data_IF_173071764384
#
_entry.id   IF_173071764384
#
_cell.length_a   1.000
_cell.length_b   1.000
_cell.length_c   1.000
_cell.angle_alpha   90.00
_cell.angle_beta   90.00
_cell.angle_gamma   90.00
#
_symmetry.space_group_name_H-M   'P 1'
#
loop_
_entity.id
_entity.type
_entity.pdbx_description
1 polymer ?
#
# COMPACT_ATOMS: atom_id res chain seq x y z
N UNK A 1 -0.43 -12.89 -18.13
CA UNK A 1 -0.21 -11.29 -17.29
C UNK A 1 -1.31 -11.43 -16.66
N UNK A 2 -1.66 -10.73 -15.31
CA UNK A 2 -2.75 -11.08 -14.22
C UNK A 2 -2.80 -9.13 -14.32
N UNK A 3 -4.48 -9.46 -14.55
CA UNK A 3 -4.45 -7.74 -13.62
C UNK A 3 -5.66 -7.38 -12.81
N UNK A 4 -5.28 -7.35 -11.52
CA UNK A 4 -6.55 -7.03 -10.48
C UNK A 4 -7.06 -5.71 -10.63
N UNK A 5 -8.40 -5.51 -11.14
CA UNK A 5 -8.69 -4.41 -11.16
C UNK A 5 -9.72 -3.85 -9.65
N UNK A 6 -9.26 -2.63 -9.14
CA UNK A 6 -10.12 -2.23 -8.03
C UNK A 6 -11.33 -1.85 -8.59
N UNK A 7 -12.62 -2.64 -7.98
CA UNK A 7 -14.29 -1.82 -8.67
C UNK A 7 -14.39 -0.47 -8.37
N UNK A 8 -13.70 0.06 -6.67
CA UNK A 8 -13.68 0.72 -5.89
C UNK A 8 -12.14 1.68 -6.41
N UNK A 9 -12.45 2.58 -6.47
CA UNK A 9 -11.22 3.94 -6.22
C UNK A 9 -10.40 3.54 -4.89
N UNK A 10 -10.64 2.39 -4.08
CA UNK A 10 -10.16 2.25 -2.96
C UNK A 10 -9.39 0.82 -2.91
N UNK A 11 -8.52 1.02 -2.07
CA UNK A 11 -7.73 -0.09 -1.53
C UNK A 11 -8.50 -1.00 -0.46
N UNK A 12 -9.21 -0.15 0.43
CA UNK A 12 -9.91 -0.41 1.51
C UNK A 12 -11.43 -0.64 1.14
N UNK A 13 -12.44 -2.15 1.66
CA UNK A 13 -13.94 -2.13 1.30
C UNK A 13 -13.75 -2.38 -0.15
N UNK A 14 -13.20 -2.95 -1.01
CA UNK A 14 -13.32 -3.31 -2.31
C UNK A 14 -13.20 -4.61 -3.08
N UNK A 15 -14.11 -4.79 -3.76
CA UNK A 15 -14.10 -5.81 -4.63
C UNK A 15 -12.64 -5.84 -6.04
N UNK A 16 -12.16 -7.24 -5.66
CA UNK A 16 -11.10 -6.94 -7.08
C UNK A 16 -11.43 -7.94 -7.97
N UNK A 17 -11.27 -7.46 -9.75
CA UNK A 17 -11.85 -8.28 -10.51
C UNK A 17 -10.96 -8.46 -11.89
N UNK A 18 -10.61 -10.22 -11.27
CA UNK A 18 -9.40 -10.38 -12.55
C UNK A 18 -10.61 -10.53 -13.84
N UNK A 19 -10.07 -9.98 -15.09
CA UNK A 19 -10.36 -10.89 -16.03
C UNK A 19 -12.42 -9.96 -15.90
N UNK A 20 -12.41 -8.89 -15.50
CA UNK A 20 -14.10 -8.54 -15.09
C UNK A 20 -15.15 -9.60 -14.36
N UNK A 21 -14.13 -10.68 -13.58
CA UNK A 21 -15.18 -11.73 -12.38
C UNK A 21 -14.41 -11.33 -11.27
N UNK A 22 -15.08 -11.16 -10.41
CA UNK A 22 -14.92 -10.63 -9.19
C UNK A 22 -13.75 -12.02 -8.73
N UNK A 23 -12.41 -11.89 -8.19
CA UNK A 23 -11.58 -12.83 -7.83
C UNK A 23 -11.24 -12.38 -5.92
N UNK A 24 -11.28 -11.29 -5.28
CA UNK A 24 -11.25 -11.01 -4.18
C UNK A 24 -11.84 -9.88 -3.55
N UNK A 25 -12.28 -10.03 -1.88
CA UNK A 25 -13.29 -8.82 -1.78
C UNK A 25 -11.49 -8.74 -0.55
N UNK A 26 -11.28 -7.15 -0.29
CA UNK A 26 -10.90 -6.67 0.47
C UNK A 26 -11.73 -5.95 1.68
N UNK A 27 -11.33 -6.46 2.35
CA UNK A 27 -11.98 -5.88 4.02
C UNK A 27 -11.00 -4.97 4.69
N UNK A 28 -11.37 -3.92 5.69
CA UNK A 28 -10.78 -3.67 6.54
C UNK A 28 -11.17 -2.96 8.27
N UNK A 29 -11.49 -3.83 9.40
CA UNK A 29 -12.04 -3.55 10.13
C UNK A 29 -11.55 -2.44 10.97
N UNK A 30 -12.20 -1.44 11.20
CA UNK A 30 -11.46 -0.58 12.67
C UNK A 30 -12.37 -0.95 13.91
N UNK A 31 -11.25 -0.98 14.47
CA UNK A 31 -10.27 -0.10 15.06
C UNK A 31 -8.87 -0.69 14.92
N UNK A 32 -8.86 -2.00 14.41
CA UNK A 32 -7.42 -2.68 14.65
C UNK A 32 -6.93 -2.41 13.63
N UNK A 33 -7.91 -1.95 12.19
CA UNK A 33 -6.87 -1.73 10.78
C UNK A 33 -6.90 -3.03 10.40
N UNK A 34 -7.04 -4.02 10.30
CA UNK A 34 -7.34 -5.56 10.62
C UNK A 34 -8.03 -5.79 9.07
N UNK A 35 -6.84 -5.86 7.75
CA UNK A 35 -7.28 -6.01 6.62
C UNK A 35 -7.44 -7.77 6.14
N UNK A 36 -8.36 -8.45 5.64
CA UNK A 36 -8.84 -9.30 5.60
C UNK A 36 -8.91 -9.65 3.66
N UNK A 37 -8.16 -10.34 3.10
CA UNK A 37 -8.03 -10.81 1.45
C UNK A 37 -8.89 -12.06 1.58
N UNK A 38 -10.13 -11.96 0.95
CA UNK A 38 -10.78 -13.38 0.51
C UNK A 38 -11.11 -13.49 -0.80
N UNK A 39 -11.38 -14.71 -1.14
CA UNK A 39 -11.83 -15.18 -2.67
C UNK A 39 -13.07 -14.98 -2.54
N UNK A 40 -13.71 -13.81 -3.71
CA UNK A 40 -14.83 -13.82 -4.01
C UNK A 40 -15.98 -14.90 -4.08
N UNK A 41 -17.13 -15.03 -3.95
CA UNK A 41 -18.48 -16.13 -3.66
C UNK A 41 -17.89 -16.98 -2.82
N UNK A 42 -16.61 -17.15 -2.54
CA UNK A 42 -16.80 -18.44 -1.49
C UNK A 42 -16.25 -17.72 -0.22
N UNK A 43 -15.53 -16.67 0.41
CA UNK A 43 -15.67 -15.94 1.49
C UNK A 43 -14.50 -16.66 2.47
N UNK A 44 -13.67 -17.16 1.13
CA UNK A 44 -12.52 -18.14 1.96
C UNK A 44 -11.48 -17.34 2.19
N UNK A 45 -11.21 -16.99 3.48
CA UNK A 45 -9.56 -16.34 3.82
C UNK A 45 -8.39 -16.84 3.15
N UNK A 46 -7.79 -15.90 2.33
CA UNK A 46 -6.56 -16.47 1.60
C UNK A 46 -4.80 -15.30 2.82
N UNK A 47 -5.43 -14.17 2.71
CA UNK A 47 -4.77 -13.53 3.66
C UNK A 47 -5.23 -12.25 4.40
N UNK A 48 -4.35 -12.44 5.67
CA UNK A 48 -4.67 -11.12 6.50
C UNK A 48 -3.68 -10.53 6.61
N UNK A 49 -3.89 -8.79 6.79
CA UNK A 49 -2.80 -8.07 7.45
C UNK A 49 -3.40 -7.45 8.40
N UNK A 50 -2.49 -7.43 9.61
CA UNK A 50 -2.81 -7.18 10.91
C UNK A 50 -1.70 -6.07 11.76
N UNK A 51 -2.01 -5.14 11.05
CA UNK A 51 -1.30 -3.72 11.83
C UNK A 51 -1.15 -3.66 13.22
N UNK A 52 -0.55 -3.32 14.26
CA UNK A 52 -0.34 -3.59 15.31
C UNK A 52 0.21 -2.01 16.05
N UNK A 53 -0.29 -1.65 16.92
CA UNK A 53 0.16 -0.08 17.43
C UNK A 53 1.13 -0.60 18.16
N UNK A 54 1.33 -1.38 19.27
CA UNK A 54 2.10 -1.68 20.35
C UNK A 54 3.19 -3.49 20.49
N UNK A 55 2.81 -3.77 18.65
CA UNK A 55 3.40 -5.20 18.81
C UNK A 55 3.80 -5.00 17.09
N UNK A 56 4.70 -6.07 16.83
CA UNK A 56 5.15 -5.62 15.01
C UNK A 56 3.93 -6.17 14.52
N UNK A 57 4.00 -5.69 13.23
CA UNK A 57 2.85 -6.00 12.45
C UNK A 57 3.16 -7.33 11.85
N UNK A 58 2.08 -8.25 11.65
CA UNK A 58 1.86 -8.88 10.96
C UNK A 58 0.85 -9.70 9.79
N UNK A 59 1.39 -11.10 8.72
CA UNK A 59 0.87 -11.25 8.07
C UNK A 59 0.07 -12.42 8.35
N UNK A 60 -0.89 -13.33 8.10
CA UNK A 60 -1.45 -14.35 7.74
C UNK A 60 -1.80 -14.56 6.23
N UNK A 61 -1.11 -16.08 5.68
CA UNK A 61 -1.45 -16.71 4.25
C UNK A 61 -1.96 -18.07 4.34
N UNK A 62 -3.41 -18.11 4.09
CA UNK A 62 -4.27 -19.71 4.75
C UNK A 62 -3.88 -20.52 3.82
N UNK A 63 -3.00 -20.40 2.72
CA UNK A 63 -2.47 -21.35 1.96
C UNK A 63 -1.24 -21.64 1.36
N UNK A 64 -0.49 -20.31 2.11
CA UNK A 64 1.37 -20.69 2.69
C UNK A 64 1.61 -20.45 3.95
N UNK A 65 3.08 -20.75 4.18
CA UNK A 65 3.55 -20.84 5.42
C UNK A 65 2.70 -21.48 6.20
N UNK A 66 2.28 -22.72 5.98
CA UNK A 66 1.46 -23.89 6.89
C UNK A 66 0.51 -23.22 7.87
N UNK A 67 -0.09 -21.98 7.47
CA UNK A 67 -1.02 -21.17 7.78
C UNK A 67 -0.85 -20.36 8.75
N UNK A 68 1.08 -20.32 8.96
CA UNK A 68 1.57 -19.51 10.52
C UNK A 68 1.27 -17.88 10.04
N UNK A 69 0.85 -17.07 11.18
CA UNK A 69 1.14 -15.54 11.21
C UNK A 69 2.90 -15.29 11.45
N UNK A 70 3.06 -14.90 10.41
CA UNK A 70 4.26 -14.39 10.58
C UNK A 70 4.72 -12.31 10.16
N UNK A 71 5.47 -12.36 11.30
CA UNK A 71 6.07 -10.87 11.78
C UNK A 71 5.97 -9.89 10.19
N UNK A 72 5.92 -9.06 9.87
CA UNK A 72 5.71 -8.57 8.64
C UNK A 72 7.59 -8.13 8.07
N UNK A 73 7.88 -7.90 9.29
CA UNK A 73 9.83 -7.12 8.81
C UNK A 73 10.59 -8.44 8.84
N UNK A 74 9.67 -9.42 8.68
CA UNK A 74 11.22 -11.25 8.44
C UNK A 74 9.95 -11.55 6.80
N UNK A 75 8.87 -11.09 6.75
CA UNK A 75 8.30 -11.52 5.47
C UNK A 75 8.78 -10.19 4.13
N UNK A 76 8.65 -9.06 4.76
CA UNK A 76 8.53 -7.68 3.48
C UNK A 76 9.95 -6.80 4.63
N UNK A 77 11.36 -7.47 4.24
CA UNK A 77 12.47 -6.65 4.90
C UNK A 77 12.38 -5.77 4.28
N UNK A 78 12.75 -4.40 5.39
CA UNK A 78 13.15 -3.17 4.88
C UNK A 78 14.43 -3.19 4.41
N UNK A 79 14.74 -2.55 3.41
CA UNK A 79 16.41 -2.24 3.05
C UNK A 79 16.74 -0.93 2.51
N UNK A 80 18.10 -0.48 3.03
CA UNK A 80 18.32 0.55 2.19
C UNK A 80 19.27 0.57 0.99
N UNK A 81 18.78 1.64 -0.16
CA UNK A 81 19.18 1.61 -1.47
C UNK A 81 20.54 1.82 -1.67
N UNK A 82 21.71 1.97 -2.50
CA UNK A 82 22.71 2.59 -2.39
C UNK A 82 22.76 4.14 -2.51
N UNK A 83 21.57 4.77 -3.33
CA UNK A 83 20.84 5.96 -3.49
C UNK A 83 20.58 6.33 -2.21
N UNK A 84 20.24 6.06 -1.37
CA UNK A 84 19.98 6.30 -0.26
C UNK A 84 18.32 6.33 0.36
N UNK A 85 17.58 5.63 -0.77
CA UNK A 85 16.11 5.52 -0.62
C UNK A 85 15.68 4.08 0.24
N UNK A 86 13.93 3.83 0.02
CA UNK A 86 14.13 3.01 1.48
C UNK A 86 13.54 2.00 0.46
N UNK A 87 13.65 0.75 0.71
CA UNK A 87 13.00 -0.16 -0.70
C UNK A 87 12.40 -1.34 0.73
N UNK A 88 11.46 -2.45 0.56
CA UNK A 88 10.79 -4.00 0.90
C UNK A 88 11.73 -4.54 0.09
N UNK A 89 12.43 -5.91 0.52
CA UNK A 89 12.84 -7.13 0.03
C UNK A 89 11.81 -8.03 0.09
N UNK A 90 10.74 -8.39 -0.79
CA UNK A 90 10.40 -9.51 -1.03
C UNK A 90 10.89 -10.70 -1.08
N UNK A 91 10.84 -12.23 -1.04
CA UNK A 91 11.52 -13.11 -0.94
C UNK A 91 9.92 -14.51 -1.66
N UNK A 92 10.35 -14.08 -3.24
CA UNK A 92 9.46 -15.17 -4.17
C UNK A 92 9.81 -16.49 -4.50
N UNK A 93 8.97 -17.44 -3.82
CA UNK A 93 9.94 -18.84 -4.45
C UNK A 93 11.44 -19.25 -4.52
N UNK A 94 12.31 -18.34 -3.41
CA UNK A 94 13.52 -18.26 -3.04
C UNK A 94 14.69 -17.40 -3.64
N UNK A 95 14.02 -16.59 -4.55
CA UNK A 95 14.23 -15.51 -5.44
C UNK A 95 14.15 -14.11 -4.49
N UNK A 96 14.65 -13.02 -4.65
CA UNK A 96 14.34 -11.96 -3.82
C UNK A 96 14.17 -10.51 -4.92
N UNK A 97 12.85 -9.60 -4.74
CA UNK A 97 12.49 -9.04 -5.21
C UNK A 97 12.57 -7.54 -4.80
N UNK A 98 12.41 -6.75 -4.92
CA UNK A 98 12.71 -4.83 -4.40
C UNK A 98 11.41 -4.49 -4.53
N UNK A 99 10.34 -4.13 -3.96
CA UNK A 99 9.15 -3.47 -3.41
C UNK A 99 9.43 -1.92 -3.18
N UNK A 100 9.26 -0.97 -3.87
CA UNK A 100 9.77 0.34 -4.10
C UNK A 100 8.44 1.20 -4.82
N UNK A 101 8.84 2.95 -4.49
CA UNK A 101 8.31 3.46 -5.17
C UNK A 101 8.58 3.70 -6.81
N UNK A 102 7.84 4.17 -7.64
CA UNK A 102 8.46 4.44 -8.64
C UNK A 102 7.54 5.67 -9.64
N UNK A 103 8.42 6.10 -10.12
CA UNK A 103 7.89 7.27 -10.70
C UNK A 103 6.55 7.59 -11.69
N UNK A 104 7.01 6.49 -12.14
CA UNK A 104 5.78 6.15 -13.43
C UNK A 104 4.26 5.58 -13.06
N UNK A 105 4.63 4.69 -11.82
CA UNK A 105 3.87 3.65 -11.09
C UNK A 105 3.19 4.07 -9.91
N UNK A 106 4.12 4.67 -9.37
CA UNK A 106 3.39 4.91 -7.58
C UNK A 106 4.28 3.98 -6.75
N UNK A 107 3.94 2.14 -6.67
CA UNK A 107 4.85 1.65 -6.29
C UNK A 107 4.59 0.21 -7.66
N UNK A 108 5.92 -0.38 -7.29
CA UNK A 108 6.29 -1.64 -8.27
C UNK A 108 7.51 -2.46 -7.51
N UNK A 109 7.33 -3.73 -8.18
CA UNK A 109 8.38 -4.85 -7.72
C UNK A 109 9.01 -5.20 -8.85
N UNK A 110 10.44 -4.97 -8.48
CA UNK A 110 11.38 -5.37 -9.51
C UNK A 110 12.49 -6.83 -9.04
N UNK A 111 12.50 -7.40 -10.16
CA UNK A 111 14.09 -8.19 -10.37
C UNK A 111 14.85 -7.93 -9.37
N UNK A 112 15.64 -8.47 -8.23
CA UNK A 112 16.69 -7.83 -7.61
C UNK A 112 17.96 -7.54 -8.33
N UNK A 113 17.93 -9.19 -9.45
CA UNK A 113 19.57 -8.66 -10.39
C UNK A 113 18.95 -8.40 -12.09
N UNK A 114 17.64 -8.69 -12.40
CA UNK A 114 17.60 -7.71 -13.41
C UNK A 114 17.43 -6.44 -13.79
N UNK A 115 16.68 -5.88 -12.39
CA UNK A 115 15.59 -5.10 -12.28
C UNK A 115 14.75 -4.90 -13.14
N UNK A 116 14.55 -6.07 -13.91
CA UNK A 116 12.60 -6.18 -14.25
C UNK A 116 11.68 -5.57 -13.35
N UNK A 117 10.24 -4.69 -14.18
CA UNK A 117 9.17 -4.80 -13.54
C UNK A 117 8.27 -6.16 -13.36
N UNK A 118 8.18 -6.90 -12.47
CA UNK A 118 7.53 -8.10 -12.43
C UNK A 118 6.26 -7.79 -11.51
N UNK A 119 6.09 -6.96 -10.94
CA UNK A 119 4.45 -6.12 -11.05
C UNK A 119 4.52 -4.71 -10.51
N UNK A 120 3.32 -3.65 -10.95
CA UNK A 120 3.19 -2.32 -10.33
C UNK A 120 1.59 -2.50 -10.15
N UNK A 121 1.30 -0.76 -9.74
CA UNK A 121 0.03 -0.07 -9.54
C UNK A 121 -0.03 0.25 -10.85
N UNK A 122 -1.12 0.26 -11.52
CA UNK A 122 -1.73 0.99 -12.90
C UNK A 122 -2.45 1.87 -12.14
N UNK A 123 -2.02 3.72 -11.71
CA UNK A 123 -2.99 4.43 -11.42
C UNK A 123 -4.23 4.54 -11.73
N UNK A 124 -5.04 4.95 -11.34
CA UNK A 124 -6.34 5.58 -12.15
C UNK A 124 -6.28 6.68 -12.80
N UNK A 125 -6.55 6.69 -14.33
CA UNK A 125 -7.13 7.33 -15.33
C UNK A 125 -8.32 7.56 -15.13
N UNK A 126 -8.78 9.13 -16.17
CA UNK A 126 -10.04 9.23 -16.09
C UNK A 126 -11.13 8.12 -16.79
N UNK A 127 -10.62 6.98 -17.03
CA UNK A 127 -11.79 6.04 -17.47
C UNK A 127 -11.08 4.62 -17.43
N UNK A 128 -9.96 4.37 -16.15
CA UNK A 128 -9.28 3.00 -16.00
C UNK A 128 -9.50 3.23 -14.53
N UNK A 129 -9.80 2.46 -13.89
CA UNK A 129 -9.60 2.04 -12.48
C UNK A 129 -8.40 1.83 -12.22
N UNK A 130 -8.24 1.80 -11.13
CA UNK A 130 -7.08 1.36 -9.97
C UNK A 130 -6.49 -0.22 -10.50
N UNK A 131 -5.51 -0.65 -10.87
CA UNK A 131 -5.01 -2.22 -11.27
C UNK A 131 -3.87 -2.61 -10.49
N UNK A 132 -3.45 -3.60 -9.75
CA UNK A 132 -2.52 -4.55 -9.90
C UNK A 132 -2.39 -5.32 -11.03
N UNK A 133 -1.13 -4.64 -11.75
CA UNK A 133 -0.58 -5.40 -12.87
C UNK A 133 0.42 -6.20 -12.41
N UNK A 134 0.36 -7.91 -12.86
CA UNK A 134 1.69 -9.19 -12.36
C UNK A 134 1.50 -10.18 -13.58
N UNK A 135 3.11 -9.74 -13.91
CA UNK A 135 4.14 -11.01 -14.70
C UNK A 135 3.55 -12.15 -14.75
N UNK A 136 3.47 -12.67 -15.55
CA UNK A 136 3.43 -14.38 -15.78
C UNK A 136 4.53 -15.02 -14.88
N UNK A 137 5.44 -14.65 -14.97
CA UNK A 137 6.42 -15.13 -14.55
C UNK A 137 6.12 -15.34 -12.80
N UNK A 138 5.59 -14.95 -12.10
CA UNK A 138 5.48 -14.61 -10.47
C UNK A 138 3.87 -14.26 -10.47
N UNK A 139 2.80 -15.03 -11.41
CA UNK A 139 1.81 -15.16 -10.92
C UNK A 139 1.00 -16.03 -9.99
N UNK A 140 2.06 -17.35 -9.62
CA UNK A 140 1.70 -17.99 -8.84
C UNK A 140 1.58 -17.47 -7.16
N UNK A 141 2.08 -16.38 -7.15
CA UNK A 141 2.39 -15.69 -5.78
C UNK A 141 1.70 -14.46 -5.51
N UNK A 142 0.19 -14.73 -6.58
CA UNK A 142 -0.76 -13.46 -6.67
C UNK A 142 -0.94 -12.74 -5.12
N UNK A 143 -1.74 -14.09 -4.17
CA UNK A 143 -1.67 -13.25 -3.13
C UNK A 143 -0.73 -12.91 -2.39
N UNK A 144 0.38 -13.06 -2.05
CA UNK A 144 1.64 -12.46 -1.75
C UNK A 144 1.65 -11.05 -2.01
N UNK A 145 2.11 -11.05 -3.70
CA UNK A 145 1.76 -10.31 -4.24
C UNK A 145 0.63 -8.68 -3.87
N UNK A 146 -0.11 -8.82 -4.02
CA UNK A 146 -1.15 -8.39 -3.54
C UNK A 146 -1.33 -8.11 -2.14
N UNK A 147 -1.20 -8.54 -1.30
CA UNK A 147 -1.05 -8.18 -0.07
C UNK A 147 0.03 -7.00 0.46
N UNK A 148 1.02 -7.52 -0.31
CA UNK A 148 2.95 -6.64 -0.07
C UNK A 148 2.22 -5.40 -0.37
N UNK A 149 1.76 -5.01 -1.73
CA UNK A 149 1.36 -4.05 -2.43
C UNK A 149 0.25 -3.14 -1.34
N UNK A 150 -0.77 -3.70 -0.98
CA UNK A 150 -1.88 -2.98 0.15
C UNK A 150 -0.95 -2.75 1.62
N UNK A 151 -0.36 -4.09 1.48
CA UNK A 151 0.56 -3.53 3.21
C UNK A 151 1.33 -1.90 3.06
N UNK A 152 2.17 -2.04 1.96
CA UNK A 152 3.19 -0.85 1.66
C UNK A 152 2.48 0.65 1.07
N UNK A 153 0.89 0.25 0.18
CA UNK A 153 0.28 1.51 0.26
C UNK A 153 -0.03 2.15 1.58
N UNK A 154 -0.64 1.86 2.14
CA UNK A 154 -1.70 1.59 3.36
C UNK A 154 -0.37 2.32 4.57
N UNK A 155 0.95 1.92 4.44
CA UNK A 155 2.31 2.30 5.21
C UNK A 155 2.59 4.35 4.82
N UNK A 156 2.63 4.12 3.19
CA UNK A 156 2.64 5.65 3.06
C UNK A 156 1.52 6.48 2.93
N UNK A 157 0.44 6.08 3.07
CA UNK A 157 -0.52 7.09 3.40
C UNK A 157 -0.70 7.45 5.05
N UNK A 158 -0.42 6.04 5.75
CA UNK A 158 -0.12 6.67 6.71
C UNK A 158 0.78 7.50 7.29
N UNK A 159 1.71 7.80 6.67
CA UNK A 159 2.88 8.38 6.38
C UNK A 159 2.49 10.11 6.42
N UNK A 160 1.98 10.14 5.01
CA UNK A 160 1.29 11.10 4.33
C UNK A 160 0.33 12.10 5.66
N UNK A 161 -0.45 11.58 5.77
CA UNK A 161 -1.36 11.66 7.02
C UNK A 161 -0.68 12.20 8.04
N UNK A 162 0.53 11.60 8.67
CA UNK A 162 1.49 12.59 9.53
C UNK A 162 2.28 13.52 9.30
N UNK A 163 2.77 13.46 8.53
CA UNK A 163 3.66 15.03 7.77
C UNK A 163 2.74 15.98 7.29
N UNK A 164 1.10 15.86 7.22
CA UNK A 164 0.01 17.41 6.58
C UNK A 164 -0.63 17.83 8.10
N UNK A 165 0.39 17.22 9.38
CA UNK A 165 -0.45 17.84 10.23
C UNK A 165 0.22 19.72 9.97
N UNK A 166 -1.06 20.49 10.43
CA UNK A 166 -0.47 21.76 9.97
C UNK A 166 0.36 22.46 11.44
N UNK A 167 1.36 22.81 11.10
CA UNK A 167 2.12 23.67 11.80
C UNK A 167 1.62 24.76 12.97
N UNK A 168 0.80 24.27 14.24
CA UNK A 168 0.04 25.11 14.79
C UNK A 168 0.96 26.84 14.86
N UNK A 169 2.37 26.94 14.84
CA UNK A 169 2.91 27.86 14.99
C UNK A 169 3.12 28.88 13.96
N UNK A 170 2.45 28.84 13.19
CA UNK A 170 1.95 29.68 12.11
C UNK A 170 1.20 30.88 12.26
N UNK A 171 0.45 31.07 12.59
CA UNK A 171 -0.81 31.84 12.92
C UNK A 171 -0.22 32.70 13.93
N UNK A 172 0.61 33.65 13.24
CA UNK A 172 1.04 34.95 14.04
C UNK A 172 0.35 36.10 13.08
N UNK A 173 -0.94 36.08 13.98
CA UNK A 173 -1.63 37.31 13.85
C UNK A 173 -1.38 38.59 13.77
N UNK A 174 -0.76 39.60 12.34
CA UNK A 174 -0.45 40.68 12.21
C UNK A 174 -1.24 41.89 12.21
N UNK A 175 -1.85 41.94 13.54
CA UNK A 175 -2.79 43.27 13.50
C UNK A 175 -2.08 44.58 13.53
N UNK A 176 -2.31 45.21 12.54
CA UNK A 176 -1.52 45.85 11.14
C UNK A 176 -2.25 47.21 12.57
N UNK A 177 -1.88 48.08 13.48
CA UNK A 177 -2.50 49.30 14.41
C UNK A 177 -2.14 50.27 13.06
N UNK A 178 -3.39 51.02 12.53
CA UNK A 178 -3.54 52.19 11.72
C UNK A 178 -4.32 53.12 12.87
N UNK A 179 -3.44 53.74 12.99
CA UNK A 179 -3.68 55.13 13.71
C UNK A 179 -4.02 56.41 12.59
N UNK A 180 -5.09 56.66 13.32
CA UNK A 180 -5.70 57.92 11.91
C UNK A 180 -5.90 59.03 13.49
N UNK A 181 -4.77 59.59 13.35
CA UNK A 181 -5.23 61.00 14.38
C UNK A 181 -5.01 62.61 13.67
N UNK A 182 -6.13 63.33 13.18
CA UNK A 182 -5.71 64.61 12.77
C UNK A 182 -7.22 64.65 13.38
N UNK A 183 -7.25 66.30 13.78
CA UNK A 183 -6.99 67.75 14.00
C UNK A 183 -8.09 68.35 14.55
N UNK A 184 -7.81 69.16 15.43
CA UNK A 184 -8.39 70.09 15.76
C UNK A 184 -9.13 71.23 14.78
N UNK A 185 -10.32 71.45 14.68
CA UNK A 185 -10.88 73.27 14.53
C UNK A 185 -11.91 73.64 15.83
#
# INVERSE_FOLDING_TARGET
>A
MTTLVFEKNSMLETTILCNSVPAYTVSTRWPASLTDIRVAGTDALVAQINPKTLLPDTVLFADAYDGKELRVSKWLRHAKLRDGSTAHVLSLGGERQLLTAHEKYGLSLRALETGSILAHWRPEMNSSPLALVISPDIEKYETEILAAFLFEEGRIRASDAQNTKPNVNAMVFTSSTMGVGVGQM
#
